data_IF_192349609354
#
_entry.id   IF_192349609354
#
_cell.length_a   1.000
_cell.length_b   1.000
_cell.length_c   1.000
_cell.angle_alpha   90.00
_cell.angle_beta   90.00
_cell.angle_gamma   90.00
#
_symmetry.space_group_name_H-M   'P 1'
#
loop_
_entity.id
_entity.type
_entity.pdbx_description
1 polymer ?
#
# COMPACT_ATOMS: atom_id res chain seq x y z
N UNK A 1 -3.94 88.56 -4.04
CA UNK A 1 -4.94 88.75 -3.33
C UNK A 1 -4.34 86.72 -3.25
N UNK A 2 -3.98 87.05 -1.84
CA UNK A 2 -3.27 85.94 -1.52
C UNK A 2 -4.42 85.63 -0.01
N UNK A 3 -4.24 84.26 0.16
CA UNK A 3 -4.77 83.52 0.66
C UNK A 3 -3.53 82.98 1.97
N UNK A 4 -4.01 83.31 2.78
CA UNK A 4 -3.03 83.19 3.94
C UNK A 4 -3.57 81.78 4.94
N UNK A 5 -3.12 80.69 4.45
CA UNK A 5 -3.18 79.78 5.48
C UNK A 5 -2.86 79.92 6.73
N UNK A 6 -2.86 80.30 7.75
CA UNK A 6 -2.89 80.52 8.89
C UNK A 6 -2.92 78.88 10.11
N UNK A 7 -2.03 78.63 10.07
CA UNK A 7 -1.63 77.22 10.56
C UNK A 7 -2.01 76.91 12.51
N UNK A 8 -2.96 76.69 12.61
CA UNK A 8 -3.62 76.57 14.23
C UNK A 8 -2.99 75.49 14.86
N UNK A 9 -1.98 75.66 15.31
CA UNK A 9 -0.74 74.82 16.00
C UNK A 9 -1.66 75.21 17.95
N UNK A 10 -2.56 73.79 17.97
CA UNK A 10 -3.08 73.59 18.92
C UNK A 10 -2.57 73.44 20.33
N UNK A 11 -2.16 73.18 21.45
CA UNK A 11 -1.98 73.07 22.49
C UNK A 11 -0.88 71.88 22.54
N UNK A 12 0.31 71.74 22.36
CA UNK A 12 0.98 70.46 22.22
C UNK A 12 1.29 69.64 23.76
N UNK A 13 -0.08 68.81 23.27
CA UNK A 13 -0.33 67.94 24.22
C UNK A 13 0.84 66.52 24.20
N UNK A 14 1.81 66.24 25.72
CA UNK A 14 2.49 65.32 25.77
C UNK A 14 1.78 63.80 25.23
N UNK A 15 3.14 62.68 24.75
CA UNK A 15 2.22 61.50 24.32
C UNK A 15 2.25 60.61 25.69
N UNK A 16 1.35 60.04 25.90
CA UNK A 16 1.34 59.33 27.36
C UNK A 16 2.31 58.38 27.12
N UNK A 17 2.63 58.02 28.36
CA UNK A 17 3.68 57.20 28.21
C UNK A 17 3.30 55.83 27.85
N UNK A 18 4.66 54.84 27.19
CA UNK A 18 3.79 53.42 27.38
C UNK A 18 3.45 52.69 28.17
N UNK A 19 2.49 51.59 27.88
CA UNK A 19 1.63 50.84 28.93
C UNK A 19 3.45 50.03 29.85
N UNK A 20 3.32 50.06 30.83
CA UNK A 20 3.84 49.16 31.64
C UNK A 20 4.07 47.88 31.39
N UNK A 21 5.51 47.33 31.10
CA UNK A 21 5.64 46.34 30.22
C UNK A 21 5.31 44.88 31.74
N UNK A 22 4.48 44.41 31.33
CA UNK A 22 4.19 43.29 32.28
C UNK A 22 5.08 42.67 32.56
N UNK A 23 5.41 42.56 33.81
CA UNK A 23 6.82 41.11 34.27
C UNK A 23 6.41 39.63 34.38
N UNK A 24 4.79 39.67 33.64
CA UNK A 24 4.98 38.23 33.73
C UNK A 24 5.12 37.55 32.45
N UNK A 25 5.40 38.35 31.42
CA UNK A 25 6.22 37.90 30.40
C UNK A 25 7.41 36.56 30.72
N UNK A 26 8.37 37.05 31.48
CA UNK A 26 9.40 36.22 32.45
C UNK A 26 8.95 34.71 32.22
N UNK A 27 7.69 34.84 32.72
CA UNK A 27 7.34 33.70 33.64
C UNK A 27 6.69 32.62 32.51
N UNK A 28 6.51 33.54 31.24
CA UNK A 28 6.04 32.64 30.42
C UNK A 28 7.24 32.04 29.55
N UNK A 29 8.12 33.10 29.34
CA UNK A 29 9.34 32.44 28.48
C UNK A 29 10.41 31.32 29.53
N UNK A 30 10.14 31.19 30.69
CA UNK A 30 10.65 30.46 31.74
C UNK A 30 10.05 29.06 31.44
N UNK A 31 8.83 29.28 31.11
CA UNK A 31 7.79 28.14 31.36
C UNK A 31 8.37 27.26 30.44
N UNK A 32 7.94 28.02 28.96
CA UNK A 32 8.82 27.66 27.62
C UNK A 32 10.09 26.96 27.58
N UNK A 33 11.15 27.56 27.92
CA UNK A 33 12.36 26.74 28.06
C UNK A 33 12.22 25.99 28.41
N UNK A 34 11.29 25.71 30.19
CA UNK A 34 11.78 24.30 30.77
C UNK A 34 10.54 23.13 29.57
N UNK A 35 9.50 23.17 28.92
CA UNK A 35 9.06 22.46 27.94
C UNK A 35 9.93 22.06 27.50
N UNK A 36 10.61 23.20 26.66
CA UNK A 36 11.01 22.57 25.61
C UNK A 36 12.58 21.81 26.13
N UNK A 37 12.78 22.24 26.84
CA UNK A 37 14.11 21.11 27.99
C UNK A 37 13.37 19.64 28.32
N UNK A 38 12.21 19.82 28.78
CA UNK A 38 11.25 18.71 29.09
C UNK A 38 11.43 17.54 27.53
N UNK A 39 11.14 18.74 26.36
CA UNK A 39 10.75 17.57 25.25
C UNK A 39 12.27 17.27 24.67
N UNK A 40 12.91 18.01 24.63
CA UNK A 40 14.49 17.92 23.95
C UNK A 40 14.89 16.74 24.69
N UNK A 41 15.03 16.54 26.10
CA UNK A 41 15.29 15.23 26.69
C UNK A 41 14.49 14.17 26.65
N UNK A 42 13.24 14.34 26.78
CA UNK A 42 12.63 13.07 26.03
C UNK A 42 12.74 12.54 24.47
N UNK A 43 13.20 13.34 23.81
CA UNK A 43 13.03 12.95 22.37
C UNK A 43 14.49 12.33 21.63
N UNK A 44 15.76 13.06 22.91
CA UNK A 44 17.13 12.47 22.90
C UNK A 44 17.18 11.29 23.84
N UNK A 45 17.02 11.10 24.75
CA UNK A 45 16.87 9.96 25.60
C UNK A 45 16.52 8.67 24.81
N UNK A 46 17.59 7.65 24.38
CA UNK A 46 16.95 6.76 23.70
C UNK A 46 16.37 5.73 24.79
N UNK A 47 14.97 5.61 25.12
CA UNK A 47 14.36 5.27 25.84
C UNK A 47 15.13 3.38 25.16
N UNK A 48 15.43 2.62 26.10
CA UNK A 48 16.13 1.43 26.40
C UNK A 48 14.85 0.57 25.71
N UNK A 49 14.51 0.71 24.29
CA UNK A 49 13.75 -0.61 24.28
C UNK A 49 14.83 -2.05 24.81
N UNK A 50 13.94 -2.25 25.76
CA UNK A 50 13.77 -3.54 26.35
C UNK A 50 13.01 -4.56 25.19
N UNK A 51 13.57 -4.91 24.13
CA UNK A 51 13.06 -5.74 23.34
C UNK A 51 12.49 -7.07 24.43
N UNK A 52 11.09 -7.48 24.62
CA UNK A 52 11.14 -9.02 25.13
C UNK A 52 12.26 -9.73 24.47
N UNK A 53 12.50 -10.42 25.18
CA UNK A 53 12.99 -11.84 24.95
C UNK A 53 12.00 -12.46 24.43
N UNK A 54 11.71 -12.22 23.15
CA UNK A 54 10.92 -12.98 22.09
C UNK A 54 11.42 -13.10 21.23
N UNK A 55 11.82 -14.50 20.28
CA UNK A 55 12.18 -14.81 19.34
C UNK A 55 12.24 -13.89 18.56
N UNK A 56 13.80 -13.29 18.60
CA UNK A 56 13.73 -13.00 16.67
C UNK A 56 14.02 -13.82 16.34
N UNK A 57 12.85 -14.06 15.51
CA UNK A 57 12.79 -15.33 14.13
C UNK A 57 13.77 -14.42 12.81
N UNK A 58 15.22 -14.92 13.28
CA UNK A 58 16.17 -14.42 12.52
C UNK A 58 15.55 -15.07 11.08
N UNK A 59 16.10 -14.35 9.97
CA UNK A 59 15.59 -14.99 8.77
C UNK A 59 16.05 -16.05 8.16
N UNK A 60 17.05 -16.59 9.15
CA UNK A 60 17.55 -18.40 8.72
C UNK A 60 16.16 -19.07 9.77
N UNK A 61 15.42 -18.89 10.53
CA UNK A 61 13.77 -19.69 10.75
C UNK A 61 12.75 -19.79 9.52
N UNK A 62 12.91 -19.05 8.49
CA UNK A 62 12.13 -18.70 7.86
C UNK A 62 11.88 -20.27 7.19
N UNK A 63 11.27 -21.25 6.85
CA UNK A 63 11.49 -22.79 6.33
C UNK A 63 11.90 -21.99 4.89
N UNK A 64 12.81 -22.96 4.05
CA UNK A 64 13.46 -22.90 2.67
C UNK A 64 12.33 -23.34 1.75
N UNK A 65 12.01 -22.14 1.14
CA UNK A 65 11.48 -22.39 0.08
C UNK A 65 11.83 -23.55 -1.20
N UNK A 66 10.51 -24.80 -1.48
CA UNK A 66 10.80 -25.62 -2.14
C UNK A 66 9.97 -25.45 -3.34
N UNK A 67 9.74 -24.54 -3.75
CA UNK A 67 9.13 -24.16 -4.72
C UNK A 67 9.17 -22.38 -5.41
N UNK A 68 9.72 -22.22 -6.31
CA UNK A 68 9.98 -20.62 -6.31
C UNK A 68 9.66 -20.78 -7.78
N UNK A 69 8.73 -19.98 -8.45
CA UNK A 69 8.60 -19.81 -9.99
C UNK A 69 7.63 -18.54 -10.41
N UNK A 70 7.28 -18.07 -11.67
CA UNK A 70 6.54 -17.01 -11.82
C UNK A 70 5.92 -17.25 -13.23
N UNK A 71 4.50 -16.36 -13.22
CA UNK A 71 3.67 -16.11 -14.37
C UNK A 71 3.01 -14.96 -14.89
N UNK A 72 3.41 -14.92 -16.25
CA UNK A 72 2.78 -13.55 -16.20
C UNK A 72 1.46 -13.54 -16.74
N UNK A 73 0.80 -12.50 -15.64
CA UNK A 73 -0.75 -12.51 -16.18
C UNK A 73 -1.26 -10.91 -16.57
N UNK A 74 -1.90 -11.51 -17.69
CA UNK A 74 -2.80 -10.12 -18.63
C UNK A 74 -4.06 -10.39 -18.54
N UNK A 75 -4.35 -9.13 -18.58
CA UNK A 75 -6.61 -9.17 -18.47
C UNK A 75 -6.46 -8.03 -19.44
N UNK A 76 -7.53 -8.78 -20.37
CA UNK A 76 -8.57 -7.84 -20.94
C UNK A 76 -9.46 -7.45 -20.82
N UNK A 77 -10.66 -6.83 -20.98
CA UNK A 77 -11.52 -6.65 -21.20
C UNK A 77 -12.52 -5.72 -22.12
N UNK A 78 -13.07 -6.04 -22.81
CA UNK A 78 -13.53 -5.57 -24.64
C UNK A 78 -12.81 -4.45 -24.93
N UNK A 79 -11.42 -4.93 -24.78
CA UNK A 79 -10.32 -4.35 -26.06
C UNK A 79 -9.71 -3.33 -24.46
N UNK A 80 -9.91 -3.21 -23.47
CA UNK A 80 -9.29 -2.72 -22.45
C UNK A 80 -8.30 -3.58 -21.39
N UNK A 81 -7.08 -3.15 -21.14
CA UNK A 81 -6.40 -3.77 -20.29
C UNK A 81 -7.03 -3.73 -19.08
N UNK A 82 -6.53 -4.24 -18.14
CA UNK A 82 -7.44 -4.31 -16.55
C UNK A 82 -6.27 -4.83 -15.39
N UNK A 83 -5.73 -3.88 -14.98
CA UNK A 83 -4.40 -4.06 -13.65
C UNK A 83 -4.34 -5.25 -13.04
N UNK A 84 -3.47 -5.57 -12.66
CA UNK A 84 -3.44 -6.65 -11.83
C UNK A 84 -2.59 -6.03 -10.86
N UNK A 85 -2.96 -5.84 -9.80
CA UNK A 85 -2.12 -4.78 -8.81
C UNK A 85 -1.23 -5.44 -7.77
N UNK A 86 -0.34 -4.52 -7.46
CA UNK A 86 0.56 -5.09 -6.70
C UNK A 86 0.16 -5.55 -5.47
N UNK A 87 0.67 -6.27 -4.82
CA UNK A 87 0.62 -6.68 -3.40
C UNK A 87 -0.54 -7.54 -3.31
N UNK A 88 -0.86 -8.10 -4.16
CA UNK A 88 -2.09 -9.10 -3.79
C UNK A 88 -1.62 -10.54 -3.27
N UNK A 89 -2.17 -10.93 -2.05
CA UNK A 89 -1.53 -11.97 -0.95
C UNK A 89 -0.03 -11.66 -0.10
N UNK A 90 -0.34 -10.14 -0.09
CA UNK A 90 0.50 -9.27 1.02
C UNK A 90 -0.04 -8.25 1.48
N UNK A 91 -0.80 -7.22 0.81
CA UNK A 91 -1.80 -6.70 1.51
C UNK A 91 -3.24 -7.17 1.92
N UNK A 92 -3.60 -6.52 2.72
CA UNK A 92 -5.01 -7.22 4.15
C UNK A 92 -5.85 -7.27 3.11
N UNK A 93 -6.03 -6.03 2.28
CA UNK A 93 -7.27 -5.56 1.58
C UNK A 93 -7.37 -6.35 -0.17
N UNK A 94 -6.06 -6.99 -0.50
CA UNK A 94 -6.10 -8.05 -1.71
C UNK A 94 -5.39 -9.29 -1.15
N UNK A 95 -5.63 -9.93 0.43
CA UNK A 95 -5.78 -11.28 0.68
C UNK A 95 -7.29 -11.71 1.10
N UNK A 96 -7.92 -12.21 0.40
CA UNK A 96 -9.16 -12.28 0.58
C UNK A 96 -9.05 -14.16 0.81
N UNK A 97 -8.49 -14.88 0.31
CA UNK A 97 -8.62 -16.53 0.61
C UNK A 97 -7.11 -16.82 1.50
N UNK A 98 -7.33 -17.21 2.44
CA UNK A 98 -6.36 -17.77 3.68
C UNK A 98 -5.82 -19.21 3.89
N UNK A 99 -6.45 -20.04 2.62
CA UNK A 99 -6.83 -21.33 2.41
C UNK A 99 -5.52 -22.26 2.20
N UNK A 100 -4.34 -21.22 1.89
CA UNK A 100 -2.82 -21.73 1.56
C UNK A 100 -1.68 -20.91 2.32
N UNK A 101 -2.30 -20.24 2.98
CA UNK A 101 -0.81 -19.45 4.22
C UNK A 101 -0.06 -20.38 4.73
N UNK A 102 -0.75 -21.64 4.81
CA UNK A 102 0.51 -22.73 5.71
C UNK A 102 1.63 -23.37 4.36
N UNK A 103 1.34 -22.76 3.37
CA UNK A 103 2.60 -22.90 2.40
C UNK A 103 3.12 -22.25 1.41
N UNK A 104 2.76 -20.52 2.36
CA UNK A 104 3.74 -19.08 1.64
C UNK A 104 5.05 -19.70 2.64
N UNK A 105 4.99 -18.12 2.80
CA UNK A 105 5.97 -17.50 3.75
C UNK A 105 5.23 -16.61 5.21
N UNK A 106 5.36 -16.40 6.64
CA UNK A 106 4.52 -15.55 7.49
C UNK A 106 4.64 -14.48 6.43
N UNK A 107 3.50 -13.24 6.37
CA UNK A 107 2.46 -12.37 5.89
C UNK A 107 2.71 -12.57 4.36
N UNK A 108 2.87 -13.63 3.94
CA UNK A 108 2.83 -13.83 2.30
C UNK A 108 2.72 -14.81 1.74
N UNK A 109 1.30 -14.32 1.40
CA UNK A 109 0.27 -16.00 0.54
C UNK A 109 1.92 -16.73 -0.91
N UNK A 110 1.24 -18.01 -0.95
CA UNK A 110 2.67 -18.57 -1.99
C UNK A 110 1.83 -18.08 -3.04
N UNK A 111 0.88 -17.67 -3.23
CA UNK A 111 0.46 -17.00 -4.73
C UNK A 111 0.53 -15.26 -4.33
N UNK A 112 1.55 -14.69 -5.16
CA UNK A 112 1.01 -13.15 -4.77
C UNK A 112 2.19 -12.12 -5.49
N UNK A 113 1.76 -10.87 -5.94
CA UNK A 113 2.25 -10.17 -7.00
C UNK A 113 3.13 -8.66 -5.61
N UNK A 114 4.52 -8.54 -6.30
CA UNK A 114 5.16 -7.32 -5.69
C UNK A 114 4.68 -6.16 -6.88
N UNK A 115 4.47 -6.29 -7.66
CA UNK A 115 4.33 -4.96 -8.57
C UNK A 115 3.15 -4.99 -9.26
N UNK A 116 2.18 -3.63 -9.84
CA UNK A 116 1.57 -3.83 -10.88
C UNK A 116 1.80 -4.73 -12.23
N UNK A 117 2.86 -5.71 -12.98
CA UNK A 117 2.94 -5.95 -13.90
C UNK A 117 1.95 -6.80 -14.16
N UNK A 118 1.74 -7.49 -13.49
CA UNK A 118 1.00 -8.75 -13.58
C UNK A 118 1.91 -10.27 -13.66
N UNK A 119 3.20 -10.27 -13.10
CA UNK A 119 4.00 -10.89 -12.60
C UNK A 119 3.34 -11.55 -11.30
N UNK A 120 2.84 -13.00 -11.36
CA UNK A 120 2.68 -13.64 -10.33
C UNK A 120 3.61 -14.09 -9.74
N UNK A 121 4.12 -14.33 -8.23
CA UNK A 121 5.42 -15.19 -7.92
C UNK A 121 4.40 -16.29 -7.14
N UNK A 122 5.08 -17.28 -7.59
CA UNK A 122 5.32 -18.93 -6.82
C UNK A 122 5.79 -19.05 -5.72
N UNK A 123 5.61 -18.64 -4.39
CA UNK A 123 7.15 -18.84 -3.44
C UNK A 123 6.39 -19.79 -2.35
N UNK A 124 6.29 -21.22 -2.53
CA UNK A 124 6.08 -21.84 -1.16
C UNK A 124 7.27 -23.23 -0.90
N UNK A 125 6.46 -23.43 0.36
CA UNK A 125 7.29 -24.35 1.21
C UNK A 125 7.28 -25.53 0.97
N UNK A 126 6.15 -26.00 0.44
CA UNK A 126 6.23 -27.24 -0.17
C UNK A 126 6.24 -27.50 -1.98
N UNK A 127 6.48 -28.61 -2.63
CA UNK A 127 6.29 -28.60 -4.01
C UNK A 127 4.81 -29.01 -4.19
N UNK A 128 3.85 -28.07 -5.23
CA UNK A 128 2.63 -28.53 -5.50
C UNK A 128 2.46 -28.15 -6.56
N UNK A 129 1.20 -28.33 -7.53
CA UNK A 129 0.62 -27.44 -8.49
C UNK A 129 -0.38 -26.58 -8.00
N UNK A 130 0.20 -25.74 -8.36
CA UNK A 130 -0.36 -24.33 -8.06
C UNK A 130 -1.60 -23.57 -8.89
N UNK A 131 -3.02 -23.17 -8.91
CA UNK A 131 -3.78 -23.25 -10.53
C UNK A 131 -4.36 -21.69 -10.40
N UNK A 132 -4.58 -21.67 -11.61
CA UNK A 132 -4.98 -20.14 -12.06
C UNK A 132 -6.15 -19.74 -11.19
N UNK A 133 -6.94 -20.59 -10.53
CA UNK A 133 -8.23 -20.20 -9.64
C UNK A 133 -7.67 -19.75 -8.12
N UNK A 134 -6.81 -19.94 -7.90
CA UNK A 134 -6.30 -20.53 -6.41
C UNK A 134 -5.67 -18.71 -6.03
N UNK A 135 -5.08 -17.80 -7.09
CA UNK A 135 -4.28 -16.85 -7.63
C UNK A 135 -5.64 -15.98 -7.02
N UNK A 136 -6.92 -16.07 -8.53
CA UNK A 136 -7.91 -15.10 -8.40
C UNK A 136 -8.92 -15.25 -6.80
N UNK A 137 -8.67 -16.35 -6.24
CA UNK A 137 -9.08 -16.59 -4.72
C UNK A 137 -8.82 -15.46 -3.98
N UNK A 138 -7.45 -15.85 -3.64
CA UNK A 138 -6.47 -14.77 -2.83
C UNK A 138 -6.70 -13.42 -3.05
N UNK A 139 -6.82 -12.55 -4.13
CA UNK A 139 -7.34 -11.77 -4.82
C UNK A 139 -8.83 -11.29 -4.49
N UNK A 140 -9.08 -12.53 -4.13
CA UNK A 140 -10.67 -12.33 -4.49
C UNK A 140 -11.63 -11.58 -5.32
N UNK A 141 -11.40 -12.01 -6.54
CA UNK A 141 -11.79 -11.45 -8.16
C UNK A 141 -12.57 -13.10 -8.53
N UNK A 142 -13.92 -12.56 -9.38
CA UNK A 142 -13.99 -13.77 -9.86
C UNK A 142 -13.48 -14.18 -11.10
N UNK A 143 -13.71 -15.04 -11.15
CA UNK A 143 -12.65 -16.16 -12.74
C UNK A 143 -13.96 -17.16 -13.15
N UNK A 144 -14.83 -16.92 -14.21
CA UNK A 144 -15.29 -18.11 -14.41
C UNK A 144 -15.56 -17.90 -16.19
N UNK A 145 -16.72 -18.94 -16.49
CA UNK A 145 -17.36 -19.08 -17.68
C UNK A 145 -17.77 -17.25 -18.42
N UNK A 146 -18.62 -16.89 -17.22
CA UNK A 146 -19.26 -15.74 -17.54
C UNK A 146 -18.84 -14.75 -16.98
N UNK A 147 -17.89 -14.91 -16.20
CA UNK A 147 -17.63 -13.44 -15.23
C UNK A 147 -16.42 -13.90 -15.15
N UNK A 148 -15.18 -12.55 -15.40
CA UNK A 148 -14.08 -12.10 -15.43
C UNK A 148 -14.09 -10.54 -14.63
N UNK A 149 -13.35 -10.63 -12.96
CA UNK A 149 -13.35 -9.55 -12.45
C UNK A 149 -14.82 -9.18 -12.07
N UNK A 150 -14.88 -7.21 -12.34
CA UNK A 150 -16.04 -6.93 -12.11
C UNK A 150 -17.24 -7.11 -13.46
N UNK A 151 -16.68 -7.70 -14.50
CA UNK A 151 -17.57 -7.42 -15.98
C UNK A 151 -18.26 -9.39 -15.42
N UNK A 152 -19.11 -8.92 -16.32
CA UNK A 152 -19.91 -10.25 -16.85
C UNK A 152 -20.13 -10.31 -18.18
N UNK A 153 -19.82 -11.68 -19.30
CA UNK A 153 -20.18 -11.63 -20.39
C UNK A 153 -21.37 -11.20 -20.70
N UNK A 154 -22.05 -10.72 -21.63
CA UNK A 154 -22.98 -10.39 -22.21
C UNK A 154 -22.93 -11.17 -23.30
N UNK A 155 -24.74 -11.55 -23.90
CA UNK A 155 -25.05 -12.14 -25.21
C UNK A 155 -23.82 -12.13 -26.34
N UNK A 156 -23.12 -13.05 -26.93
CA UNK A 156 -22.47 -12.99 -28.10
C UNK A 156 -20.70 -12.75 -27.56
N UNK A 157 -20.90 -12.50 -25.92
CA UNK A 157 -19.38 -12.60 -25.58
C UNK A 157 -18.85 -14.15 -24.73
N UNK A 158 -17.41 -13.83 -24.50
CA UNK A 158 -17.07 -14.94 -24.25
C UNK A 158 -15.28 -14.70 -23.52
N UNK A 159 -15.16 -15.38 -22.54
CA UNK A 159 -14.26 -15.50 -22.05
C UNK A 159 -13.35 -16.39 -22.16
N UNK A 160 -12.20 -16.31 -23.06
CA UNK A 160 -11.09 -16.98 -23.07
C UNK A 160 -9.70 -16.78 -22.57
N UNK A 161 -8.88 -18.20 -22.92
CA UNK A 161 -7.30 -17.63 -22.42
C UNK A 161 -6.68 -17.89 -23.60
N UNK A 162 -5.85 -16.84 -23.77
CA UNK A 162 -4.26 -17.22 -24.01
C UNK A 162 -3.12 -17.69 -23.53
N UNK A 163 -2.83 -19.31 -23.49
CA UNK A 163 -1.21 -19.63 -23.25
C UNK A 163 -0.69 -19.87 -23.75
N UNK A 164 0.63 -19.38 -23.45
CA UNK A 164 2.46 -19.42 -24.07
C UNK A 164 1.66 -19.18 -25.73
N UNK A 165 1.22 -17.95 -25.81
CA UNK A 165 0.25 -17.79 -27.97
C UNK A 165 -0.53 -18.68 -27.93
N UNK A 166 -0.97 -19.58 -26.85
CA UNK A 166 -2.37 -21.00 -27.99
C UNK A 166 -3.58 -20.24 -26.80
N UNK A 167 -4.04 -19.85 -28.10
CA UNK A 167 -5.59 -19.98 -27.34
C UNK A 167 -6.61 -21.18 -27.01
N UNK A 168 -7.06 -20.48 -25.95
CA UNK A 168 -7.88 -21.81 -25.29
C UNK A 168 -9.01 -21.42 -24.81
N UNK A 169 -10.39 -22.40 -24.78
CA UNK A 169 -10.98 -22.43 -23.60
C UNK A 169 -10.45 -21.78 -22.38
N UNK A 170 -10.96 -20.92 -21.26
CA UNK A 170 -10.82 -20.49 -19.83
C UNK A 170 -10.96 -21.63 -19.52
N UNK A 171 -10.09 -21.84 -18.78
CA UNK A 171 -9.56 -23.04 -17.64
C UNK A 171 -9.37 -22.19 -16.35
N UNK A 172 -9.99 -21.99 -15.56
CA UNK A 172 -9.53 -21.69 -13.92
C UNK A 172 -8.58 -22.68 -13.23
N UNK A 173 -9.19 -23.70 -13.51
CA UNK A 173 -8.08 -25.08 -13.22
C UNK A 173 -6.24 -24.96 -13.81
N UNK A 174 -6.16 -24.48 -14.74
CA UNK A 174 -5.19 -24.12 -15.41
C UNK A 174 -3.73 -24.26 -14.32
N UNK A 175 -2.94 -25.44 -14.09
CA UNK A 175 -1.95 -25.30 -13.47
C UNK A 175 -0.82 -24.17 -14.47
N UNK A 176 -0.42 -23.22 -13.25
CA UNK A 176 0.51 -22.63 -13.33
C UNK A 176 2.32 -22.80 -12.79
N UNK A 177 2.81 -22.65 -14.49
CA UNK A 177 4.28 -23.45 -14.03
C UNK A 177 5.21 -22.18 -14.31
N UNK A 178 6.34 -22.17 -14.20
CA UNK A 178 7.99 -21.34 -14.44
C UNK A 178 7.42 -20.79 -15.74
N UNK A 179 7.33 -19.22 -16.02
CA UNK A 179 7.74 -18.05 -16.85
C UNK A 179 6.56 -18.38 -17.85
N UNK A 180 5.53 -19.07 -17.71
CA UNK A 180 4.42 -19.24 -18.17
C UNK A 180 3.34 -18.03 -18.43
N UNK A 181 2.89 -17.87 -19.58
CA UNK A 181 2.36 -16.44 -19.95
C UNK A 181 0.92 -16.54 -20.38
N UNK A 182 0.11 -15.97 -19.02
CA UNK A 182 -1.11 -16.44 -19.53
C UNK A 182 -2.08 -15.02 -19.51
N UNK A 183 -3.00 -15.02 -20.65
CA UNK A 183 -3.62 -13.69 -20.81
C UNK A 183 -5.16 -14.15 -20.84
N UNK A 184 -5.97 -13.32 -20.32
CA UNK A 184 -7.53 -13.46 -20.39
C UNK A 184 -7.74 -12.15 -20.66
N UNK A 185 -8.99 -12.91 -21.79
CA UNK A 185 -9.85 -12.13 -22.55
C UNK A 185 -11.33 -12.45 -22.62
N UNK A 186 -12.04 -11.12 -22.06
CA UNK A 186 -13.57 -11.12 -22.47
C UNK A 186 -13.36 -10.56 -23.37
N UNK A 187 -14.09 -10.81 -24.32
CA UNK A 187 -14.67 -10.13 -25.81
C UNK A 187 -15.49 -10.56 -26.55
#
# INVERSE_FOLDING_TARGET
MGDRIVDEEGPWVPASPPPARNANWLRYVAAGILLVAIYVTVSIVPLPLSNPPGNEETLEDLPPLALHSHVNLTITVRGESRLVPARIGIAVDLWNDHSLDSYGIPGIAPLHTHTASGRIHIESSIVRDYMLREFFAIWGQPLGPDRLLDATAGPGEEIIMVVDGAERTLDPGLGLQDEMIVRIILR
#
